data_IF_140813256539
#
_entry.id   IF_140813256539
#
_cell.length_a   1.000
_cell.length_b   1.000
_cell.length_c   1.000
_cell.angle_alpha   90.00
_cell.angle_beta   90.00
_cell.angle_gamma   90.00
#
_symmetry.space_group_name_H-M   'P 1'
#
loop_
_entity.id
_entity.type
_entity.pdbx_description
1 polymer ?
#
# COMPACT_ATOMS: atom_id res chain seq x y z
N UNK A 1 5.81 -22.02 -1.38
CA UNK A 1 6.66 -20.19 -1.60
C UNK A 1 6.12 -20.01 -3.13
N UNK A 2 4.82 -18.81 -3.11
CA UNK A 2 4.93 -18.12 -4.31
C UNK A 2 5.46 -16.88 -4.96
N UNK A 3 6.00 -17.26 -5.93
CA UNK A 3 6.92 -16.02 -6.48
C UNK A 3 5.83 -15.07 -7.06
N UNK A 4 5.58 -13.66 -6.95
CA UNK A 4 5.02 -12.73 -7.49
C UNK A 4 5.46 -11.71 -8.40
N UNK A 5 4.73 -11.92 -9.67
CA UNK A 5 5.53 -10.78 -10.77
C UNK A 5 4.51 -9.70 -11.17
N UNK A 6 3.56 -9.79 -10.07
CA UNK A 6 2.10 -8.49 -11.10
C UNK A 6 1.46 -9.32 -11.36
N UNK A 7 1.15 -10.75 -11.87
CA UNK A 7 0.04 -11.89 -12.06
C UNK A 7 -0.39 -12.40 -11.37
N UNK A 8 -1.20 -12.16 -10.42
CA UNK A 8 -1.72 -13.45 -9.77
C UNK A 8 -2.55 -14.37 -10.09
N UNK A 9 -2.37 -15.31 -9.78
CA UNK A 9 -3.53 -16.30 -9.79
C UNK A 9 -4.82 -16.45 -9.06
N UNK A 10 -6.13 -16.97 -8.90
CA UNK A 10 -6.70 -17.21 -7.76
C UNK A 10 -6.45 -18.21 -7.02
N UNK A 11 -5.43 -19.14 -7.28
CA UNK A 11 -5.01 -20.69 -6.85
C UNK A 11 -3.45 -19.76 -5.93
N UNK A 12 -3.07 -18.98 -6.32
CA UNK A 12 -2.19 -18.39 -5.87
C UNK A 12 -2.67 -17.30 -4.64
N UNK A 13 -3.74 -16.95 -5.10
CA UNK A 13 -4.22 -15.63 -3.85
C UNK A 13 -4.94 -16.67 -2.57
N UNK A 14 -5.52 -17.93 -2.72
CA UNK A 14 -5.98 -18.96 -1.93
C UNK A 14 -4.88 -19.26 -0.59
N UNK A 15 -3.84 -19.47 -1.65
CA UNK A 15 -2.76 -20.09 -1.08
C UNK A 15 -1.97 -19.68 0.11
N UNK A 16 -1.93 -17.76 -0.18
CA UNK A 16 -1.35 -17.15 -0.01
C UNK A 16 -2.47 -16.77 1.43
N UNK A 17 -3.37 -16.25 1.15
CA UNK A 17 -4.58 -15.85 2.15
C UNK A 17 -5.34 -17.07 3.10
N UNK A 18 -5.26 -17.92 2.44
CA UNK A 18 -5.88 -18.91 3.39
C UNK A 18 -4.86 -19.53 3.93
N UNK A 19 -3.47 -20.31 3.31
CA UNK A 19 -3.01 -21.15 3.47
C UNK A 19 -1.94 -20.73 4.42
N UNK A 20 -1.50 -18.98 4.27
CA UNK A 20 -0.64 -17.96 4.80
C UNK A 20 1.21 -18.70 4.22
N UNK A 21 0.88 -19.59 2.52
CA UNK A 21 2.62 -19.97 2.01
C UNK A 21 2.82 -18.16 1.99
N UNK A 22 4.23 -18.58 1.98
CA UNK A 22 5.05 -17.48 1.70
C UNK A 22 5.42 -16.94 1.00
N UNK A 23 5.26 -15.05 0.53
CA UNK A 23 5.89 -14.89 -0.50
C UNK A 23 7.11 -14.31 -1.26
N UNK A 24 7.46 -14.51 -2.53
CA UNK A 24 8.82 -14.19 -2.81
C UNK A 24 8.55 -13.19 -4.06
N UNK A 25 9.74 -11.79 -4.24
CA UNK A 25 9.52 -11.31 -5.34
C UNK A 25 10.44 -11.86 -7.01
N UNK A 26 9.33 -11.95 -8.12
CA UNK A 26 10.54 -11.98 -9.00
C UNK A 26 11.38 -11.10 -9.51
N UNK A 27 12.37 -10.81 -10.07
CA UNK A 27 13.45 -10.01 -10.53
C UNK A 27 12.98 -8.98 -11.31
N UNK A 28 12.21 -9.81 -12.44
CA UNK A 28 11.50 -8.78 -13.19
C UNK A 28 10.65 -7.91 -12.66
N UNK A 29 9.87 -8.18 -11.76
CA UNK A 29 8.60 -7.47 -11.07
C UNK A 29 9.07 -5.98 -10.57
N UNK A 30 10.44 -6.56 -9.83
CA UNK A 30 11.38 -5.70 -8.85
C UNK A 30 11.81 -4.63 -9.87
N UNK A 31 12.29 -5.02 -10.88
CA UNK A 31 12.92 -4.31 -12.20
C UNK A 31 12.28 -3.32 -12.46
N UNK A 32 10.59 -3.45 -13.00
CA UNK A 32 9.32 -2.50 -12.84
C UNK A 32 9.13 -1.76 -11.54
N UNK A 33 9.06 -2.16 -10.67
CA UNK A 33 8.89 -1.04 -9.92
C UNK A 33 10.11 0.45 -9.72
N UNK A 34 11.38 -0.60 -9.64
CA UNK A 34 12.43 0.35 -10.03
C UNK A 34 12.46 1.34 -10.57
N UNK A 35 11.86 1.44 -12.37
CA UNK A 35 12.49 1.91 -13.22
C UNK A 35 10.86 2.77 -13.04
N UNK A 36 9.68 2.51 -12.51
CA UNK A 36 8.45 3.22 -12.35
C UNK A 36 8.61 4.26 -11.44
N UNK A 37 9.73 4.30 -10.32
CA UNK A 37 9.71 4.84 -9.12
C UNK A 37 11.16 6.12 -9.71
N UNK A 38 12.10 5.61 -10.44
CA UNK A 38 12.74 6.48 -10.93
C UNK A 38 12.22 7.55 -12.01
N UNK A 39 11.16 7.02 -12.95
CA UNK A 39 10.93 8.21 -13.60
C UNK A 39 9.57 8.82 -12.91
N UNK A 40 8.83 8.46 -11.66
CA UNK A 40 9.04 9.40 -11.06
C UNK A 40 9.39 10.79 -10.37
N UNK A 41 10.98 10.20 -10.12
CA UNK A 41 11.80 10.94 -9.50
C UNK A 41 12.20 11.96 -10.79
N UNK A 42 12.30 11.72 -11.78
CA UNK A 42 12.62 12.42 -12.91
C UNK A 42 11.81 13.46 -13.18
N UNK A 43 10.36 13.06 -13.43
CA UNK A 43 9.18 13.89 -13.47
C UNK A 43 9.56 14.83 -12.28
N UNK A 44 9.41 14.78 -11.07
CA UNK A 44 9.51 15.76 -9.75
C UNK A 44 11.04 16.74 -9.88
N UNK A 45 11.76 16.01 -10.29
CA UNK A 45 13.51 17.42 -10.62
C UNK A 45 13.13 17.92 -11.64
N UNK A 46 12.02 17.85 -12.52
CA UNK A 46 12.06 18.55 -13.71
C UNK A 46 10.73 19.44 -12.81
N UNK A 47 10.52 19.51 -11.91
CA UNK A 47 9.50 20.70 -11.30
C UNK A 47 7.88 20.42 -12.18
N UNK A 48 7.74 19.44 -12.46
CA UNK A 48 6.37 19.25 -13.12
C UNK A 48 5.21 18.75 -11.71
N UNK A 49 3.94 19.50 -11.86
CA UNK A 49 2.60 18.93 -10.87
C UNK A 49 2.12 17.54 -11.09
N UNK A 50 2.44 17.12 -9.65
CA UNK A 50 1.97 15.34 -9.89
C UNK A 50 1.23 15.20 -8.44
N UNK A 51 -0.31 14.75 -8.99
CA UNK A 51 -1.36 14.70 -8.14
C UNK A 51 -0.71 13.46 -6.98
N UNK A 52 -1.04 14.39 -5.73
CA UNK A 52 -0.82 13.99 -4.41
C UNK A 52 0.61 12.97 -4.33
N UNK A 53 1.79 13.92 -5.00
CA UNK A 53 3.12 13.61 -4.63
C UNK A 53 3.65 15.27 -4.27
N UNK A 54 3.51 16.01 -5.05
CA UNK A 54 3.95 17.50 -4.82
C UNK A 54 2.49 18.69 -5.37
N UNK A 55 1.65 17.96 -4.99
CA UNK A 55 0.69 18.38 -5.07
C UNK A 55 -0.55 18.44 -4.26
N UNK A 56 -1.86 18.93 -3.19
CA UNK A 56 -2.80 18.36 -2.19
C UNK A 56 -3.71 17.36 -2.91
N UNK A 57 -4.68 17.09 -2.32
CA UNK A 57 -5.57 16.16 -2.60
C UNK A 57 -6.68 16.98 -2.79
N UNK A 58 -7.77 16.05 -3.75
CA UNK A 58 -9.30 16.68 -4.12
C UNK A 58 -9.16 17.61 -4.41
N UNK A 59 -9.97 18.87 -4.01
CA UNK A 59 -10.27 19.68 -4.27
C UNK A 59 -8.84 21.15 -4.18
N UNK A 60 -7.59 20.37 -3.28
CA UNK A 60 -6.06 21.11 -3.63
C UNK A 60 -5.85 20.71 -4.66
N UNK A 61 -6.02 19.61 -5.61
CA UNK A 61 -4.93 18.78 -6.40
C UNK A 61 -4.43 19.76 -7.36
N UNK A 62 -4.54 20.87 -7.19
CA UNK A 62 -3.83 21.94 -8.22
C UNK A 62 -3.19 23.08 -7.27
N UNK A 63 -3.19 22.85 -6.30
CA UNK A 63 -1.99 23.32 -5.19
C UNK A 63 -0.46 22.88 -4.91
N UNK A 64 0.23 23.90 -5.02
CA UNK A 64 1.26 23.44 -5.30
C UNK A 64 2.21 22.76 -4.01
N UNK A 65 2.56 21.82 -2.85
CA UNK A 65 3.28 21.74 -1.75
C UNK A 65 4.73 21.88 -2.02
N UNK A 66 5.16 22.50 -0.80
CA UNK A 66 6.36 22.51 -1.05
C UNK A 66 7.23 21.52 -0.49
N UNK A 67 8.86 21.23 -1.13
CA UNK A 67 9.21 20.63 -1.13
C UNK A 67 9.28 19.40 0.97
N UNK A 68 9.92 20.54 1.26
CA UNK A 68 9.78 20.92 2.98
C UNK A 68 8.71 19.68 3.64
N UNK A 69 7.57 20.33 2.78
CA UNK A 69 6.25 19.89 3.04
C UNK A 69 6.10 18.23 2.87
N UNK A 70 6.39 17.92 1.80
CA UNK A 70 6.13 16.50 1.03
C UNK A 70 5.92 15.24 2.00
N UNK A 71 6.75 15.44 2.90
CA UNK A 71 6.88 14.02 4.22
C UNK A 71 5.88 14.23 4.87
N UNK A 72 5.61 15.49 5.36
CA UNK A 72 4.04 16.09 6.16
C UNK A 72 2.91 15.66 5.81
N UNK A 73 2.86 15.97 4.50
CA UNK A 73 1.65 15.61 3.11
C UNK A 73 1.31 14.12 3.02
N UNK A 74 2.24 13.31 3.02
CA UNK A 74 1.74 11.43 3.23
C UNK A 74 1.79 11.17 4.46
N UNK A 75 2.26 12.04 5.32
CA UNK A 75 1.76 11.37 7.11
C UNK A 75 0.43 11.40 6.98
N UNK A 76 -0.19 12.99 6.72
CA UNK A 76 -1.43 13.68 7.35
C UNK A 76 -2.38 12.85 6.64
N UNK A 77 -1.88 12.05 4.75
CA UNK A 77 -2.98 11.71 4.57
C UNK A 77 -3.37 10.43 4.16
N UNK A 78 -2.87 9.31 4.97
CA UNK A 78 -2.64 8.54 5.50
C UNK A 78 -3.25 8.94 7.25
N UNK A 79 -3.46 9.35 7.89
CA UNK A 79 -4.00 10.05 9.62
C UNK A 79 -5.22 10.16 8.98
N UNK A 80 -5.48 11.21 8.05
CA UNK A 80 -7.23 12.21 7.84
C UNK A 80 -7.92 10.96 7.17
N UNK A 81 -7.20 10.03 6.43
CA UNK A 81 -8.19 8.76 6.07
C UNK A 81 -8.49 8.13 6.63
N UNK A 82 -7.97 7.09 7.51
CA UNK A 82 -8.12 6.09 8.28
C UNK A 82 -8.94 6.63 9.57
N UNK A 83 -10.67 7.17 9.11
CA UNK A 83 -12.03 7.18 10.13
C UNK A 83 -12.61 5.91 9.60
N UNK A 84 -11.92 4.64 9.57
CA UNK A 84 -13.15 3.45 9.51
C UNK A 84 -13.52 3.08 10.82
N UNK A 85 -14.63 2.80 10.55
CA UNK A 85 -15.48 2.08 12.10
C UNK A 85 -16.09 0.98 12.18
N UNK A 86 -16.45 0.77 13.28
CA UNK A 86 -16.99 -1.21 13.05
C UNK A 86 -15.93 -2.01 13.67
N UNK A 87 -16.13 -3.36 13.62
CA UNK A 87 -15.60 -4.23 13.88
C UNK A 87 -14.14 -4.77 12.94
N UNK A 88 -13.11 -4.67 12.89
CA UNK A 88 -12.16 -4.86 12.64
C UNK A 88 -12.03 -6.32 11.10
N UNK A 89 -11.92 -6.37 10.35
CA UNK A 89 -12.15 -7.43 9.59
C UNK A 89 -11.37 -8.58 9.76
N UNK A 90 -11.82 -9.52 9.74
CA UNK A 90 -10.81 -11.33 9.72
C UNK A 90 -9.72 -11.15 8.86
N UNK A 91 -8.31 -11.44 9.49
CA UNK A 91 -6.93 -11.71 9.09
C UNK A 91 -7.30 -11.87 8.00
N UNK A 92 -7.38 -12.80 7.33
CA UNK A 92 -7.38 -13.59 5.60
C UNK A 92 -7.89 -12.16 4.75
N UNK A 93 -9.24 -11.39 5.14
CA UNK A 93 -9.48 -10.55 4.28
C UNK A 93 -8.27 -9.38 4.62
N UNK A 94 -7.46 -9.38 5.66
CA UNK A 94 -6.85 -7.69 5.68
C UNK A 94 -5.23 -8.36 4.58
N UNK A 95 -5.14 -9.89 4.95
CA UNK A 95 -3.98 -10.26 4.31
C UNK A 95 -4.38 -10.90 2.60
N UNK A 96 -5.48 -10.99 2.54
CA UNK A 96 -5.73 -10.73 0.85
C UNK A 96 -5.66 -8.59 0.81
N UNK A 97 -6.30 -8.22 1.29
CA UNK A 97 -5.93 -6.55 0.80
C UNK A 97 -4.12 -6.64 1.36
N UNK A 98 -3.31 -6.79 1.70
CA UNK A 98 -1.69 -6.42 1.63
C UNK A 98 -1.43 -7.29 -0.12
N UNK A 99 -2.41 -8.47 0.10
CA UNK A 99 -1.78 -9.35 -1.22
C UNK A 99 -1.63 -8.54 -2.24
N UNK A 100 -2.95 -7.74 -2.55
CA UNK A 100 -3.78 -7.45 -3.59
C UNK A 100 -3.28 -5.87 -3.99
N UNK A 101 -2.53 -4.99 -3.17
CA UNK A 101 -1.81 -3.67 -2.76
C UNK A 101 -0.73 -4.44 -3.49
N UNK A 102 0.27 -5.22 -2.95
CA UNK A 102 1.24 -5.23 -3.36
C UNK A 102 1.61 -5.96 -4.53
N UNK A 103 0.50 -6.82 -4.97
CA UNK A 103 0.70 -7.27 -6.08
C UNK A 103 0.37 -5.65 -7.14
N UNK A 104 -0.40 -5.25 -7.18
CA UNK A 104 -1.58 -3.88 -7.62
C UNK A 104 0.74 -2.94 -7.80
N UNK A 105 1.48 -2.72 -7.26
CA UNK A 105 2.14 -2.16 -7.23
C UNK A 105 3.84 -2.77 -8.19
N UNK A 106 3.69 -4.52 -7.79
CA UNK A 106 4.39 -4.84 -8.92
C UNK A 106 4.07 -4.59 -10.44
N UNK A 107 3.25 -3.87 -10.53
CA UNK A 107 2.37 -4.07 -12.32
C UNK A 107 3.66 -2.55 -12.63
N UNK A 108 4.10 -1.44 -11.50
CA UNK A 108 5.07 -1.02 -11.84
C UNK A 108 4.70 0.41 -12.37
N UNK A 109 3.78 1.01 -11.97
CA UNK A 109 2.87 2.29 -12.69
C UNK A 109 2.29 2.54 -11.39
N UNK A 110 3.68 2.74 -10.47
CA UNK A 110 2.69 3.54 -9.23
C UNK A 110 3.56 4.52 -8.40
N UNK A 111 4.73 4.03 -9.18
CA UNK A 111 6.25 5.04 -8.75
C UNK A 111 6.50 5.12 -6.84
N UNK A 112 5.85 4.26 -6.19
CA UNK A 112 6.43 3.85 -4.91
C UNK A 112 7.90 3.56 -4.89
N UNK A 113 8.27 3.45 -3.99
CA UNK A 113 9.75 2.81 -3.73
C UNK A 113 9.84 1.44 -3.63
N UNK A 114 10.70 0.84 -3.80
CA UNK A 114 10.71 -0.90 -4.12
C UNK A 114 11.29 -1.30 -2.50
N UNK A 115 11.78 -0.31 -1.53
CA UNK A 115 11.78 -1.12 -0.09
C UNK A 115 10.26 -1.09 0.56
N UNK A 116 9.12 -0.11 -0.01
CA UNK A 116 8.20 -0.40 0.31
C UNK A 116 7.38 -2.16 -0.06
N UNK A 117 7.67 -2.23 -1.36
CA UNK A 117 7.30 -3.81 -1.91
C UNK A 117 7.96 -4.77 -0.30
N UNK A 118 9.57 -4.69 -0.15
CA UNK A 118 10.03 -5.71 0.31
C UNK A 118 9.41 -5.60 1.85
N UNK A 119 9.06 -4.63 2.42
CA UNK A 119 8.25 -4.28 3.46
C UNK A 119 7.33 -5.31 3.52
N UNK A 120 6.50 -4.85 2.46
CA UNK A 120 5.00 -5.75 2.47
C UNK A 120 5.05 -7.59 2.59
N UNK A 121 6.60 -7.56 1.94
CA UNK A 121 6.59 -8.96 1.47
C UNK A 121 6.87 -9.07 2.73
N UNK A 122 7.86 -8.82 3.85
CA UNK A 122 7.81 -9.25 5.15
C UNK A 122 6.82 -8.95 5.77
N UNK A 123 6.08 -8.33 6.06
CA UNK A 123 4.45 -8.29 6.97
C UNK A 123 3.78 -9.60 6.35
N UNK A 124 3.71 -9.79 5.25
CA UNK A 124 3.10 -11.03 4.82
C UNK A 124 3.49 -12.15 4.90
N UNK A 125 4.80 -12.79 4.79
CA UNK A 125 5.44 -13.42 5.25
C UNK A 125 5.66 -13.49 6.97
N UNK A 126 5.62 -12.65 7.76
CA UNK A 126 5.85 -12.77 9.20
C UNK A 126 4.13 -13.25 9.87
N UNK A 127 3.31 -12.85 9.11
CA UNK A 127 1.84 -12.85 8.91
C UNK A 127 1.02 -12.03 10.22
N UNK A 128 2.05 -10.94 10.03
CA UNK A 128 1.38 -9.51 10.40
C UNK A 128 0.33 -9.19 10.07
N UNK A 129 -1.29 -8.75 10.77
CA UNK A 129 -2.23 -8.49 9.85
C UNK A 129 -2.65 -6.90 10.63
N UNK A 130 -2.80 -5.94 9.79
CA UNK A 130 -3.52 -4.40 10.54
C UNK A 130 -4.64 -4.42 11.03
N UNK A 131 -4.93 -3.92 12.37
CA UNK A 131 -6.66 -3.65 12.28
C UNK A 131 -7.18 -2.75 11.15
N UNK A 132 -7.99 -3.19 10.54
CA UNK A 132 -8.66 -2.34 9.80
C UNK A 132 -10.03 -2.48 9.93
N UNK A 133 -10.79 -1.33 10.23
CA UNK A 133 -12.41 -1.70 10.53
C UNK A 133 -13.02 -1.80 8.95
N UNK A 134 -14.70 -2.33 9.18
CA UNK A 134 -15.32 -3.49 7.95
C UNK A 134 -15.97 -1.96 7.53
N UNK A 135 -16.08 -0.79 8.08
CA UNK A 135 -16.85 0.24 7.79
C UNK A 135 -15.90 1.75 7.65
N UNK A 136 -16.98 2.41 6.34
CA UNK A 136 -16.24 3.59 5.97
C UNK A 136 -16.02 4.07 4.49
N UNK A 137 -15.74 2.81 4.11
CA UNK A 137 -15.74 3.14 2.29
C UNK A 137 -16.49 3.41 1.77
N UNK A 138 -16.81 3.84 0.17
CA UNK A 138 -17.64 3.88 -0.15
C UNK A 138 -17.75 3.61 -1.63
N UNK A 139 -16.79 3.00 -1.83
CA UNK A 139 -15.96 2.75 -2.92
C UNK A 139 -15.47 3.39 -4.13
N UNK A 140 -16.57 4.74 -4.33
CA UNK A 140 -16.18 5.43 -5.51
C UNK A 140 -15.08 6.30 -5.80
N UNK A 141 -14.03 6.33 -5.16
CA UNK A 141 -12.46 6.41 -5.12
C UNK A 141 -11.15 5.81 -4.69
N UNK A 142 -11.87 4.22 -4.76
CA UNK A 142 -10.80 3.50 -4.09
C UNK A 142 -11.17 3.46 -3.10
N UNK A 143 -10.54 2.39 -1.96
CA UNK A 143 -10.89 2.05 -0.55
C UNK A 143 -9.98 2.63 0.33
N UNK A 144 -9.99 4.05 0.09
CA UNK A 144 -9.09 4.88 0.54
C UNK A 144 -9.18 4.83 2.47
N UNK A 145 -9.77 4.69 3.03
CA UNK A 145 -10.47 4.39 4.22
C UNK A 145 -9.67 2.86 4.69
N UNK A 146 -10.10 2.05 4.21
CA UNK A 146 -9.28 0.98 4.84
C UNK A 146 -8.20 0.61 4.36
N UNK A 147 -7.92 1.04 3.28
CA UNK A 147 -6.08 1.01 2.81
C UNK A 147 -5.23 2.06 3.80
N UNK A 148 -6.14 3.56 4.54
CA UNK A 148 -5.44 3.92 5.48
C UNK A 148 -5.21 3.39 6.74
N UNK A 149 -6.11 2.84 7.33
CA UNK A 149 -6.31 1.61 8.64
C UNK A 149 -4.84 0.51 7.90
N UNK A 150 -4.87 0.29 7.06
CA UNK A 150 -4.08 -0.64 6.68
C UNK A 150 -2.33 -0.22 6.67
N UNK A 151 -2.22 0.93 6.19
CA UNK A 151 -0.69 1.37 6.05
C UNK A 151 -0.71 2.18 7.20
N UNK A 152 -0.83 2.74 8.35
CA UNK A 152 -0.89 2.63 9.70
C UNK A 152 0.30 2.02 11.01
N UNK A 153 0.63 0.97 10.71
CA UNK A 153 1.35 0.33 11.02
C UNK A 153 2.92 0.16 10.48
N UNK A 154 3.19 0.89 9.23
CA UNK A 154 4.03 1.13 7.93
C UNK A 154 4.63 2.52 8.95
N UNK A 155 3.81 3.37 9.45
CA UNK A 155 4.53 4.27 10.18
C UNK A 155 4.72 4.17 11.27
N UNK A 156 4.50 3.15 12.15
CA UNK A 156 4.55 2.85 13.31
C UNK A 156 3.11 3.38 14.33
N UNK A 157 1.92 3.25 13.97
CA UNK A 157 1.17 3.96 14.19
C UNK A 157 0.21 2.40 13.90
N UNK A 158 -1.39 3.03 14.92
CA UNK A 158 -2.22 2.17 14.62
C UNK A 158 -2.31 1.10 15.42
N UNK A 159 -3.04 -0.45 14.72
CA UNK A 159 -2.63 -1.73 15.73
C UNK A 159 -2.42 -2.83 14.66
N UNK A 160 -1.79 -3.90 14.54
CA UNK A 160 -1.95 -5.40 14.12
C UNK A 160 -2.04 -6.40 14.82
N UNK A 161 -2.43 -7.32 14.36
CA UNK A 161 -2.40 -8.49 15.04
C UNK A 161 -1.54 -9.54 14.43
N UNK A 162 -0.53 -9.94 15.34
CA UNK A 162 0.56 -11.21 15.06
C UNK A 162 0.42 -11.95 16.28
N UNK A 163 0.28 -13.04 15.82
CA UNK A 163 0.11 -14.69 16.53
C UNK A 163 -0.89 -14.53 17.32
N UNK A 164 -1.79 -14.13 17.06
CA UNK A 164 -2.86 -14.40 17.91
C UNK A 164 -3.23 -12.83 18.88
N UNK A 165 -2.23 -12.09 19.03
CA UNK A 165 -2.30 -10.60 19.77
C UNK A 165 -2.41 -9.56 19.08
#
# INVERSE_FOLDING_TARGET
MVELDGHLTPADAEAIILDGSPVSLAASAQAKVEVSHRALLSILARGNPVYGVNTGFGALSTVRVSETDLARLQLNIVRSHATGVGCSLPDPLVRGMLLFRLNSFLQGASGIRPALVEILVGILNAGVCPLVPEQGSVGSSGDLVPLAHLALPLLGEGQARFRGE
#
